data_IF_754382469947
#
_entry.id   IF_754382469947
#
_cell.length_a   1.000
_cell.length_b   1.000
_cell.length_c   1.000
_cell.angle_alpha   90.00
_cell.angle_beta   90.00
_cell.angle_gamma   90.00
#
_symmetry.space_group_name_H-M   'P 1'
#
loop_
_entity.id
_entity.type
_entity.pdbx_description
1 polymer ?
#
# COMPACT_ATOMS: atom_id res chain seq x y z
N UNK A 1 -23.46 -35.02 -0.87
CA UNK A 1 -22.64 -35.02 0.08
C UNK A 1 -21.41 -33.47 -0.66
N UNK A 2 -21.43 -32.47 0.02
CA UNK A 2 -20.64 -31.63 -1.10
C UNK A 2 -19.43 -31.60 -0.16
N UNK A 3 -18.10 -31.69 -0.87
CA UNK A 3 -16.53 -31.81 -0.26
C UNK A 3 -16.49 -30.38 0.02
N UNK A 4 -16.67 -29.83 1.25
CA UNK A 4 -15.82 -28.77 1.94
C UNK A 4 -14.51 -28.48 1.18
N UNK A 5 -14.58 -27.19 0.25
CA UNK A 5 -13.16 -26.50 -0.18
C UNK A 5 -12.42 -26.21 0.92
N UNK A 6 -11.25 -26.70 1.02
CA UNK A 6 -9.69 -26.80 1.38
C UNK A 6 -10.30 -25.12 2.00
N UNK A 7 -10.35 -25.21 3.53
CA UNK A 7 -9.88 -24.02 4.44
C UNK A 7 -8.51 -24.50 4.74
N UNK A 8 -7.83 -24.48 3.46
CA UNK A 8 -6.43 -24.00 3.79
C UNK A 8 -5.94 -22.62 4.30
N UNK A 9 -5.10 -22.28 5.28
CA UNK A 9 -4.57 -21.88 6.46
C UNK A 9 -3.30 -21.57 5.10
N UNK A 10 -3.39 -21.08 4.03
CA UNK A 10 -2.37 -20.76 3.31
C UNK A 10 -1.80 -19.16 4.75
N UNK A 11 -0.92 -18.81 4.58
CA UNK A 11 -0.18 -17.46 5.34
C UNK A 11 -0.84 -16.49 4.56
N UNK A 12 -1.54 -15.36 5.07
CA UNK A 12 -2.48 -14.48 3.56
C UNK A 12 -0.81 -14.13 3.13
N UNK A 13 -1.10 -14.00 1.62
CA UNK A 13 0.48 -13.34 1.38
C UNK A 13 0.47 -12.09 1.04
N UNK A 14 1.16 -11.58 2.20
CA UNK A 14 1.17 -9.70 2.31
C UNK A 14 1.97 -9.53 0.74
N UNK A 15 1.93 -8.66 0.50
CA UNK A 15 2.67 -7.75 -0.83
C UNK A 15 2.59 -6.62 -0.70
N UNK A 16 3.51 -5.57 -0.75
CA UNK A 16 3.91 -4.60 -0.65
C UNK A 16 3.64 -3.83 -2.15
N UNK A 17 2.70 -3.04 -2.18
CA UNK A 17 2.02 -2.56 -3.54
C UNK A 17 2.48 -0.87 -3.42
N UNK A 18 3.34 -0.65 -4.57
CA UNK A 18 3.52 0.92 -4.66
C UNK A 18 2.31 1.18 -5.86
N UNK A 19 2.34 2.68 -5.36
CA UNK A 19 1.64 3.85 -6.50
C UNK A 19 1.96 4.79 -6.91
N UNK A 20 2.30 5.53 -7.69
CA UNK A 20 2.12 6.77 -7.91
C UNK A 20 0.42 7.76 -7.36
N UNK A 21 0.49 8.17 -6.69
CA UNK A 21 -0.46 9.06 -5.77
C UNK A 21 -0.65 10.65 -6.47
N UNK A 22 -1.43 10.97 -6.64
CA UNK A 22 -1.61 12.57 -7.07
C UNK A 22 -2.72 13.02 -5.91
N UNK A 23 -2.43 13.84 -5.35
CA UNK A 23 -3.70 14.33 -4.05
C UNK A 23 -4.49 14.59 -4.35
N UNK A 24 -5.65 15.06 -3.93
CA UNK A 24 -6.95 15.39 -4.88
C UNK A 24 -7.36 16.53 -4.14
N UNK A 25 -7.14 16.88 -2.66
CA UNK A 25 -7.16 18.23 -2.57
C UNK A 25 -6.28 19.25 -3.23
N UNK A 26 -5.18 19.31 -3.49
CA UNK A 26 -4.38 20.03 -4.07
C UNK A 26 -3.87 19.98 -5.59
N UNK A 27 -4.40 20.70 -6.62
CA UNK A 27 -4.36 20.82 -7.85
C UNK A 27 -2.67 20.93 -8.30
N UNK A 28 -1.81 21.45 -7.68
CA UNK A 28 -0.52 21.69 -8.31
C UNK A 28 0.21 20.87 -7.10
N UNK A 29 -0.51 19.72 -6.97
CA UNK A 29 0.91 18.67 -6.25
C UNK A 29 1.34 18.08 -7.27
N UNK A 30 2.74 17.26 -6.52
CA UNK A 30 3.59 16.73 -7.51
C UNK A 30 3.28 15.74 -7.14
N UNK A 31 3.29 14.56 -8.35
CA UNK A 31 2.62 12.95 -8.37
C UNK A 31 3.96 12.53 -7.12
N UNK A 32 3.41 11.57 -6.31
CA UNK A 32 4.17 11.61 -5.33
C UNK A 32 4.24 10.15 -4.97
N UNK A 33 5.17 8.82 -4.58
CA UNK A 33 5.37 7.66 -4.63
C UNK A 33 5.17 7.10 -3.36
N UNK A 34 3.86 6.53 -3.44
CA UNK A 34 3.03 5.62 -2.05
C UNK A 34 3.44 4.23 -1.78
N UNK A 35 3.76 3.59 -0.70
CA UNK A 35 3.62 2.21 -1.03
C UNK A 35 2.38 1.84 0.21
N UNK A 36 2.04 0.48 0.39
CA UNK A 36 1.04 0.02 1.43
C UNK A 36 1.18 -1.49 1.41
N UNK A 37 1.27 -1.98 2.58
CA UNK A 37 1.24 -3.64 2.54
C UNK A 37 -0.32 -3.97 2.92
N UNK A 38 -0.55 -4.88 1.63
CA UNK A 38 -2.09 -5.43 1.45
C UNK A 38 -1.79 -6.94 1.47
N UNK A 39 -2.66 -7.81 1.25
CA UNK A 39 -2.94 -9.00 1.00
C UNK A 39 -3.03 -8.86 -0.75
N UNK A 40 -3.71 -7.73 -1.17
CA UNK A 40 -4.80 -7.55 -2.09
C UNK A 40 -4.56 -6.13 -2.79
N UNK A 41 -4.23 -5.96 -3.98
CA UNK A 41 -4.65 -4.12 -4.93
C UNK A 41 -5.45 -3.69 -4.18
N UNK A 42 -7.01 -4.18 -3.81
CA UNK A 42 -8.20 -3.44 -3.43
C UNK A 42 -7.64 -2.97 -2.05
N UNK A 43 -7.55 -3.87 -1.48
CA UNK A 43 -7.18 -3.36 0.34
C UNK A 43 -6.29 -2.15 -0.34
N UNK A 44 -5.59 -2.74 -0.60
CA UNK A 44 -3.95 -1.33 -0.54
C UNK A 44 -5.09 0.36 -1.49
N UNK A 45 -5.55 -0.09 -2.09
CA UNK A 45 -6.41 0.98 -3.26
C UNK A 45 -7.56 1.94 -1.84
N UNK A 46 -7.94 0.85 -1.40
CA UNK A 46 -9.00 1.42 -0.59
C UNK A 46 -8.32 2.27 0.53
N UNK A 47 -7.37 1.53 0.82
CA UNK A 47 -6.66 2.60 2.26
C UNK A 47 -6.00 4.01 1.72
N UNK A 48 -6.03 4.26 0.56
CA UNK A 48 -5.75 5.64 -0.35
C UNK A 48 -6.29 6.20 -1.45
N UNK A 49 -7.54 5.48 -1.38
CA UNK A 49 -7.91 6.29 -2.56
C UNK A 49 -8.84 7.45 -2.19
N UNK A 50 -9.27 7.41 -1.15
CA UNK A 50 -10.17 8.74 -0.27
C UNK A 50 -9.67 10.02 -0.58
N UNK A 51 -8.06 9.77 -0.50
CA UNK A 51 -7.00 10.92 -0.17
C UNK A 51 -6.20 11.09 -1.52
N UNK A 52 -6.14 9.98 -2.40
CA UNK A 52 -5.44 10.38 -3.82
C UNK A 52 -6.09 9.58 -5.33
N UNK A 53 -5.68 9.94 -6.10
CA UNK A 53 -5.96 9.53 -7.08
C UNK A 53 -4.73 8.86 -7.80
N UNK A 54 -4.93 7.26 -7.81
CA UNK A 54 -3.78 6.37 -7.55
C UNK A 54 -3.93 5.88 -8.84
N UNK A 55 -2.68 5.64 -9.68
CA UNK A 55 -1.86 4.47 -10.42
C UNK A 55 -1.30 3.56 -10.35
N UNK A 56 -1.50 2.57 -10.24
CA UNK A 56 -0.58 1.75 -9.97
C UNK A 56 0.76 1.41 -10.19
N UNK A 57 1.89 1.45 -9.59
CA UNK A 57 3.54 1.40 -10.38
C UNK A 57 4.13 -0.51 -9.72
N UNK A 58 3.19 -1.00 -8.66
CA UNK A 58 4.27 -2.37 -8.58
C UNK A 58 3.80 -3.05 -7.46
N UNK A 59 3.74 -4.10 -7.53
CA UNK A 59 3.36 -5.15 -6.82
C UNK A 59 4.95 -5.85 -6.28
N UNK A 60 5.55 -5.84 -5.14
CA UNK A 60 6.80 -6.42 -4.60
C UNK A 60 6.23 -7.63 -3.46
N UNK A 61 6.91 -8.59 -3.67
CA UNK A 61 7.04 -9.57 -2.33
C UNK A 61 6.97 -9.45 -1.27
N UNK A 62 6.52 -9.44 0.04
CA UNK A 62 7.33 -8.81 1.46
C UNK A 62 8.65 -10.03 1.61
N UNK A 63 8.11 -11.33 1.05
CA UNK A 63 9.19 -12.55 1.32
C UNK A 63 10.46 -12.63 0.37
N UNK A 64 11.45 -11.65 1.05
CA UNK A 64 12.96 -11.00 0.80
C UNK A 64 12.85 -9.80 0.84
N UNK A 65 12.45 -9.14 1.35
CA UNK A 65 12.96 -7.46 1.67
C UNK A 65 12.84 -7.74 3.25
N UNK A 66 14.19 -8.46 3.86
CA UNK A 66 14.61 -8.36 4.84
C UNK A 66 15.02 -6.50 4.76
N UNK A 67 14.37 -5.84 5.86
CA UNK A 67 14.37 -4.68 6.13
C UNK A 67 15.21 -3.93 6.06
N UNK A 68 15.97 -3.40 4.69
CA UNK A 68 16.87 -2.50 4.49
C UNK A 68 16.39 -1.62 4.91
N UNK A 69 16.86 -1.00 6.52
CA UNK A 69 16.97 -0.41 6.87
C UNK A 69 18.04 0.34 6.69
N UNK A 70 18.38 1.19 5.56
CA UNK A 70 18.68 1.77 4.79
C UNK A 70 18.64 3.30 5.16
N UNK A 71 19.41 4.00 6.57
CA UNK A 71 19.11 5.31 6.78
C UNK A 71 19.48 6.36 5.45
N UNK A 72 18.93 6.49 4.12
CA UNK A 72 19.19 7.15 3.19
C UNK A 72 18.12 8.24 2.57
N UNK A 73 17.89 9.70 3.71
CA UNK A 73 17.72 10.82 2.94
C UNK A 73 16.39 10.82 2.20
N UNK A 74 15.49 11.61 2.79
CA UNK A 74 14.55 12.45 2.31
C UNK A 74 13.91 12.12 1.14
N UNK A 75 12.79 11.54 0.90
CA UNK A 75 11.14 12.06 0.67
C UNK A 75 10.10 11.73 1.52
N UNK A 76 10.56 13.28 1.89
CA UNK A 76 9.18 13.95 2.69
C UNK A 76 8.16 12.25 3.65
N UNK A 77 9.07 12.28 5.07
CA UNK A 77 7.61 12.79 5.77
C UNK A 77 7.26 13.42 6.16
N UNK A 78 5.94 13.66 5.79
CA UNK A 78 4.94 14.31 5.76
C UNK A 78 3.58 14.11 5.58
N UNK A 79 2.93 12.85 6.36
CA UNK A 79 1.74 12.61 6.44
C UNK A 79 2.16 11.08 7.57
N UNK A 80 2.77 11.65 8.72
CA UNK A 80 2.69 11.13 9.92
C UNK A 80 1.30 11.51 10.52
N UNK A 81 0.49 10.56 10.68
CA UNK A 81 -1.01 10.60 11.51
C UNK A 81 -2.07 11.18 11.57
N UNK A 82 -2.35 11.89 10.64
CA UNK A 82 -4.23 11.96 10.90
C UNK A 82 -5.32 11.37 10.12
N UNK A 83 -5.14 9.73 9.71
CA UNK A 83 -6.40 8.81 9.80
C UNK A 83 -6.83 7.68 10.64
N UNK A 84 -6.32 8.18 12.28
CA UNK A 84 -6.96 7.35 13.22
C UNK A 84 -8.10 7.97 13.63
N UNK A 85 -9.44 7.13 13.68
CA UNK A 85 -10.49 7.05 14.34
C UNK A 85 -11.71 8.82 14.01
N UNK A 86 -12.41 8.83 13.09
CA UNK A 86 -14.01 8.78 13.39
C UNK A 86 -15.17 7.14 13.60
#
# INVERSE_FOLDING_TARGET
MACSHDTQTRPEKTYLWRFIALERSDLKSEPCRLSVEAATEREARRILAPYFILSLAARLPLQGIEKISTPSTIEKTSMEVRYAQA
#
